data_IF_888774003374
#
_entry.id   IF_888774003374
#
_cell.length_a   1.000
_cell.length_b   1.000
_cell.length_c   1.000
_cell.angle_alpha   90.00
_cell.angle_beta   90.00
_cell.angle_gamma   90.00
#
_symmetry.space_group_name_H-M   'P 1'
#
loop_
_entity.id
_entity.type
_entity.pdbx_description
1 polymer ?
#
# COMPACT_ATOMS: atom_id res chain seq x y z
N UNK A 1 -13.03 14.59 3.44
CA UNK A 1 -12.97 13.63 2.89
C UNK A 1 -14.09 12.86 2.13
N UNK A 2 -14.64 12.02 2.73
CA UNK A 2 -15.77 11.60 2.50
C UNK A 2 -17.13 12.61 2.20
N UNK A 3 -17.28 13.81 2.76
CA UNK A 3 -17.92 14.57 2.37
C UNK A 3 -17.70 15.46 1.13
N UNK A 4 -16.34 15.05 0.27
CA UNK A 4 -15.99 15.72 -0.89
C UNK A 4 -16.59 14.68 -1.84
N UNK A 5 -15.93 13.29 -1.62
CA UNK A 5 -16.02 12.63 -2.60
C UNK A 5 -17.45 11.44 -2.47
N UNK A 6 -18.19 11.53 -1.83
CA UNK A 6 -19.10 10.61 -1.38
C UNK A 6 -19.03 9.24 -1.47
N UNK A 7 -19.38 8.70 -0.49
CA UNK A 7 -19.71 7.26 -0.51
C UNK A 7 -19.67 6.14 -1.35
N UNK A 8 -20.44 6.70 -2.57
CA UNK A 8 -20.67 6.01 -3.88
C UNK A 8 -19.58 5.59 -4.76
N UNK A 9 -18.70 6.74 -4.76
CA UNK A 9 -17.46 7.36 -5.52
C UNK A 9 -16.11 6.33 -4.92
N UNK A 10 -16.20 6.59 -3.51
CA UNK A 10 -15.48 5.39 -2.82
C UNK A 10 -15.50 4.07 -3.12
N UNK A 11 -16.93 3.04 -3.48
CA UNK A 11 -17.25 2.12 -3.67
C UNK A 11 -16.59 1.63 -5.54
N UNK A 12 -17.27 2.91 -6.41
CA UNK A 12 -17.18 2.99 -7.74
C UNK A 12 -14.94 3.10 -8.20
N UNK A 13 -14.37 3.77 -7.12
CA UNK A 13 -13.27 3.38 -7.14
C UNK A 13 -13.04 1.75 -6.44
N UNK A 14 -13.29 1.51 -5.78
CA UNK A 14 -13.08 -0.03 -5.06
C UNK A 14 -13.76 -1.03 -6.09
N UNK A 15 -14.76 -1.23 -6.78
CA UNK A 15 -14.96 -2.24 -7.89
C UNK A 15 -14.04 -2.02 -8.88
N UNK A 16 -14.10 -0.48 -9.05
CA UNK A 16 -12.61 -0.54 -10.46
C UNK A 16 -11.60 -1.17 -10.33
N UNK A 17 -11.05 -1.06 -8.85
CA UNK A 17 -10.15 -1.73 -8.57
C UNK A 17 -9.85 -3.24 -8.44
N UNK A 18 -11.05 -4.11 -8.60
CA UNK A 18 -11.66 -5.70 -8.03
C UNK A 18 -11.11 -5.62 -6.58
N UNK A 19 -11.55 -4.77 -5.77
CA UNK A 19 -11.54 -4.80 -3.97
C UNK A 19 -12.94 -5.26 -3.82
N UNK A 20 -12.68 -7.01 -3.43
CA UNK A 20 -14.16 -7.53 -3.71
C UNK A 20 -14.86 -7.47 -2.13
N UNK A 21 -13.64 -7.73 -1.01
CA UNK A 21 -14.00 -7.34 0.81
C UNK A 21 -13.98 -5.67 0.96
N UNK A 22 -13.63 -5.12 0.36
CA UNK A 22 -13.99 -3.32 1.03
C UNK A 22 -15.15 -3.27 1.54
N UNK A 23 -15.17 -2.10 2.47
CA UNK A 23 -16.10 -2.11 3.48
C UNK A 23 -15.64 -0.53 3.70
N UNK A 24 -16.53 0.57 3.74
CA UNK A 24 -16.58 1.62 3.93
C UNK A 24 -17.22 1.95 5.23
N UNK A 25 -16.32 2.17 6.06
CA UNK A 25 -17.33 3.36 7.16
C UNK A 25 -17.18 4.71 6.98
N UNK A 26 -18.32 4.98 6.94
CA UNK A 26 -18.26 6.29 6.54
C UNK A 26 -17.95 7.78 7.98
N UNK A 27 -18.08 7.37 9.38
CA UNK A 27 -17.49 7.86 10.35
C UNK A 27 -15.55 7.78 10.26
N UNK A 28 -15.05 6.97 11.27
CA UNK A 28 -13.85 7.06 10.78
C UNK A 28 -13.43 6.24 10.02
N UNK A 29 -13.17 6.58 8.86
CA UNK A 29 -12.76 5.87 7.68
C UNK A 29 -11.84 4.90 7.64
N UNK A 30 -10.62 5.40 8.75
CA UNK A 30 -9.46 4.19 9.51
C UNK A 30 -10.43 2.98 10.15
N UNK A 31 -11.31 2.61 10.46
CA UNK A 31 -11.80 1.36 10.71
C UNK A 31 -13.08 0.71 9.87
N UNK A 32 -12.32 0.99 8.03
CA UNK A 32 -13.01 0.71 7.18
C UNK A 32 -12.29 -0.94 6.87
N UNK A 33 -13.01 -1.78 6.43
CA UNK A 33 -12.38 -3.18 6.06
C UNK A 33 -11.62 -3.19 4.83
N UNK A 34 -10.35 -3.36 5.12
CA UNK A 34 -9.41 -3.53 3.95
C UNK A 34 -9.23 -5.38 3.99
N UNK A 35 -8.36 -5.78 2.54
CA UNK A 35 -8.02 -6.91 2.61
C UNK A 35 -6.85 -6.67 2.07
N UNK A 36 -5.68 -7.72 2.39
CA UNK A 36 -4.06 -7.96 1.80
C UNK A 36 -4.47 -7.63 0.43
N UNK A 37 -4.87 -8.65 -0.32
CA UNK A 37 -6.10 -9.16 -1.57
C UNK A 37 -5.91 -7.53 -2.39
N UNK A 38 -6.93 -7.15 -1.78
CA UNK A 38 -7.76 -6.18 -2.44
C UNK A 38 -6.78 -4.87 -1.99
N UNK A 39 -6.18 -4.44 -1.17
CA UNK A 39 -4.70 -3.91 -1.07
C UNK A 39 -3.71 -4.09 -2.74
N UNK A 40 -3.28 -5.00 -2.31
CA UNK A 40 -2.37 -5.53 -3.62
C UNK A 40 -2.64 -5.11 -5.08
N UNK A 41 -4.25 -5.32 -5.18
CA UNK A 41 -4.98 -5.28 -6.31
C UNK A 41 -5.13 -3.38 -6.93
N UNK A 42 -5.56 -3.13 -5.78
CA UNK A 42 -5.23 -1.32 -5.85
C UNK A 42 -4.09 -0.99 -6.78
N UNK A 43 -3.62 -1.03 -6.03
CA UNK A 43 -1.94 -0.68 -5.85
C UNK A 43 -1.22 -1.47 -7.33
N UNK A 44 -1.33 -2.45 -7.65
CA UNK A 44 -0.91 -2.56 -8.78
C UNK A 44 -1.26 -1.93 -9.83
N UNK A 45 -2.59 -1.24 -9.81
CA UNK A 45 -2.78 -0.24 -11.04
C UNK A 45 -3.81 0.98 -10.74
N UNK A 46 -2.60 1.79 -9.63
CA UNK A 46 -2.89 2.68 -8.79
C UNK A 46 -2.63 3.87 -10.06
N UNK A 47 -1.91 3.95 -10.34
CA UNK A 47 -1.66 5.00 -11.54
C UNK A 47 -2.75 4.90 -12.40
N UNK A 48 -3.03 3.71 -12.92
CA UNK A 48 -4.35 4.13 -14.27
C UNK A 48 -5.65 4.14 -13.53
N UNK A 49 -5.37 4.44 -12.23
CA UNK A 49 -6.99 4.54 -11.34
C UNK A 49 -6.73 6.09 -10.93
N UNK A 50 -5.70 6.56 -11.00
CA UNK A 50 -5.49 8.23 -10.50
C UNK A 50 -5.54 8.72 -12.23
N UNK A 51 -6.75 9.83 -11.75
CA UNK A 51 -7.05 10.71 -13.29
C UNK A 51 -5.95 11.45 -13.87
N UNK A 52 -5.65 11.28 -15.25
CA UNK A 52 -4.53 11.87 -15.90
C UNK A 52 -3.80 13.03 -15.31
N UNK A 53 -4.04 14.10 -15.22
CA UNK A 53 -3.79 15.49 -14.99
C UNK A 53 -3.06 15.06 -13.55
N UNK A 54 -3.73 14.24 -12.65
CA UNK A 54 -2.73 14.55 -11.36
C UNK A 54 -2.37 13.06 -11.21
N UNK A 55 -2.01 12.61 -11.79
CA UNK A 55 -1.17 11.00 -11.96
C UNK A 55 0.21 11.01 -10.99
N UNK A 56 0.73 12.09 -12.03
CA UNK A 56 2.35 12.86 -11.30
C UNK A 56 2.68 13.09 -9.92
N UNK A 57 1.64 13.66 -10.13
CA UNK A 57 1.50 14.49 -8.31
C UNK A 57 1.01 13.65 -7.18
N UNK A 58 0.18 12.31 -7.71
CA UNK A 58 0.05 11.53 -6.66
C UNK A 58 0.69 10.31 -6.61
N UNK A 59 1.46 9.96 -7.57
CA UNK A 59 2.38 9.03 -7.40
C UNK A 59 4.22 10.12 -7.25
N UNK A 60 4.47 10.91 -7.50
CA UNK A 60 5.38 11.07 -7.00
C UNK A 60 5.43 11.43 -5.04
N UNK A 61 4.34 11.51 -4.39
CA UNK A 61 3.57 12.06 -2.74
C UNK A 61 3.60 10.52 -2.49
N UNK A 62 3.47 9.52 -2.79
CA UNK A 62 3.92 7.93 -2.83
C UNK A 62 4.89 7.54 -3.01
N UNK A 63 6.31 8.21 -3.73
CA UNK A 63 7.37 7.85 -4.06
C UNK A 63 8.46 8.62 -2.77
N UNK A 64 8.10 9.63 -2.74
CA UNK A 64 8.64 10.64 -1.78
C UNK A 64 8.15 11.07 -0.27
N UNK A 65 7.90 10.03 0.10
CA UNK A 65 7.30 9.91 1.36
C UNK A 65 8.20 10.40 2.54
N UNK A 66 8.54 11.50 3.69
CA UNK A 66 9.43 12.04 4.37
C UNK A 66 10.18 10.35 5.15
N UNK A 67 11.42 11.16 5.45
CA UNK A 67 12.29 9.98 5.60
C UNK A 67 11.64 9.39 7.10
N UNK A 68 11.11 9.82 7.92
CA UNK A 68 10.58 9.44 9.38
C UNK A 68 9.39 8.54 9.28
N UNK A 69 8.63 8.41 8.11
CA UNK A 69 7.26 7.40 7.51
C UNK A 69 8.05 6.39 6.98
N UNK A 70 9.41 6.37 6.55
CA UNK A 70 10.03 5.07 6.29
C UNK A 70 10.40 4.14 6.50
N UNK A 71 9.80 3.52 7.34
CA UNK A 71 9.87 2.60 8.12
C UNK A 71 9.29 1.07 7.48
N UNK A 72 9.68 -0.64 8.04
CA UNK A 72 8.58 -1.07 7.08
C UNK A 72 9.63 -1.85 5.87
N UNK A 73 8.25 -1.87 5.42
CA UNK A 73 8.70 -2.36 3.38
C UNK A 73 9.41 -1.17 3.06
N UNK A 74 9.17 0.25 3.04
CA UNK A 74 10.12 1.32 2.83
C UNK A 74 11.63 0.72 3.14
N UNK A 75 11.95 0.47 3.90
CA UNK A 75 12.94 0.33 4.17
C UNK A 75 14.20 -1.05 3.54
N UNK A 76 13.07 -1.89 2.81
CA UNK A 76 13.30 -2.41 1.62
C UNK A 76 12.90 -2.27 0.02
N UNK A 77 13.85 -1.79 -0.58
CA UNK A 77 13.97 -1.48 -2.01
C UNK A 77 15.35 -2.49 -2.76
N UNK A 78 14.63 -2.98 -3.35
CA UNK A 78 15.74 -3.80 -4.05
C UNK A 78 16.14 -3.04 -5.20
N UNK A 79 17.39 -3.65 -5.75
CA UNK A 79 18.61 -2.59 -6.57
C UNK A 79 17.27 -1.79 -8.07
N UNK A 80 17.57 -1.07 -8.84
CA UNK A 80 16.95 -0.82 -9.37
C UNK A 80 15.34 -0.72 -9.64
N UNK A 81 14.34 -1.29 -8.63
CA UNK A 81 13.36 -0.96 -8.33
C UNK A 81 12.77 0.65 -7.61
N UNK A 82 11.77 1.37 -8.43
CA UNK A 82 11.16 2.07 -7.76
C UNK A 82 10.42 2.06 -7.09
N UNK A 83 9.81 2.17 -5.78
CA UNK A 83 8.90 1.96 -4.55
C UNK A 83 8.00 3.35 -4.50
N UNK A 84 7.02 2.76 -4.61
CA UNK A 84 5.59 3.92 -4.22
C UNK A 84 5.07 3.13 -3.04
N UNK A 85 4.67 3.80 -2.10
CA UNK A 85 4.36 3.12 -0.65
C UNK A 85 2.81 4.12 -0.05
N UNK A 86 2.43 3.70 0.94
CA UNK A 86 1.53 4.39 1.59
C UNK A 86 1.62 3.11 3.32
N UNK A 87 2.06 3.56 4.07
CA UNK A 87 1.50 3.26 5.71
C UNK A 87 0.50 3.80 6.22
N UNK A 88 -0.23 2.70 7.50
CA UNK A 88 -0.92 3.35 8.31
C UNK A 88 -0.80 2.40 9.46
N UNK A 89 -1.40 3.45 10.70
CA UNK A 89 -0.96 2.70 11.73
C UNK A 89 -1.97 2.82 12.91
N UNK A 90 -2.54 2.51 14.07
CA UNK A 90 -3.13 2.81 14.96
C UNK A 90 -4.14 2.06 15.95
N UNK A 91 -4.51 2.66 16.66
CA UNK A 91 -5.90 1.09 17.37
C UNK A 91 -7.22 1.42 17.10
N UNK A 92 -7.22 0.45 16.08
CA UNK A 92 -8.59 0.33 15.91
C UNK A 92 -9.24 -0.88 16.66
N UNK A 93 -9.73 -2.20 16.21
CA UNK A 93 -9.98 -3.42 17.10
C UNK A 93 -8.87 -4.09 17.65
N UNK A 94 -7.97 -3.67 18.16
CA UNK A 94 -6.60 -3.56 18.22
C UNK A 94 -5.19 -3.20 17.63
N UNK A 95 -4.14 -3.00 18.13
CA UNK A 95 -2.88 -1.90 17.30
C UNK A 95 -2.75 -2.73 15.72
N UNK A 96 -2.96 -2.33 15.11
CA UNK A 96 -2.58 -2.34 13.77
C UNK A 96 -1.13 -1.63 12.72
N UNK A 97 -0.55 -2.34 11.96
CA UNK A 97 0.83 -1.74 11.22
C UNK A 97 0.58 -2.38 9.97
N UNK A 98 -0.18 -1.18 8.70
CA UNK A 98 -0.38 -1.84 7.57
C UNK A 98 0.57 -0.93 7.01
N UNK A 99 1.03 -1.84 5.35
CA UNK A 99 1.77 -0.87 4.63
C UNK A 99 0.99 -1.81 3.05
N UNK A 100 1.34 -1.09 2.17
CA UNK A 100 1.08 -1.25 0.81
C UNK A 100 1.99 -0.82 0.00
N UNK A 101 2.47 -1.52 -1.12
CA UNK A 101 3.64 -0.75 -1.53
C UNK A 101 3.41 -1.67 -3.41
N UNK A 102 3.68 -0.56 -4.23
CA UNK A 102 3.82 -1.16 -5.92
C UNK A 102 5.61 -1.08 -5.91
N UNK A 103 5.97 -1.55 -6.34
CA UNK A 103 7.45 -1.89 -7.15
C UNK A 103 7.38 -1.68 -8.33
N UNK A 104 8.21 -0.85 -9.21
CA UNK A 104 8.33 -0.76 -10.73
C UNK A 104 9.56 -0.63 -10.73
N UNK A 105 9.95 -1.88 -12.27
CA UNK A 105 11.21 -1.97 -12.90
C UNK A 105 11.03 -2.53 -14.25
N UNK A 106 11.24 -0.77 -15.14
CA UNK A 106 11.23 -1.25 -16.56
C UNK A 106 9.60 -1.66 -16.64
N UNK A 107 9.27 -2.69 -17.64
CA UNK A 107 7.37 -2.95 -17.71
C UNK A 107 7.39 -3.78 -16.83
N UNK A 108 8.15 -4.40 -15.60
CA UNK A 108 7.79 -5.02 -14.35
C UNK A 108 7.18 -4.29 -13.20
N UNK A 109 6.28 -4.87 -12.73
CA UNK A 109 4.86 -4.13 -11.47
C UNK A 109 4.80 -5.86 -10.56
N UNK A 110 5.16 -5.35 -9.43
CA UNK A 110 4.93 -5.93 -8.43
C UNK A 110 3.82 -5.32 -6.90
N UNK A 111 2.95 -5.63 -6.31
CA UNK A 111 2.51 -4.97 -5.77
C UNK A 111 2.41 -5.77 -4.55
N UNK A 112 2.31 -5.25 -3.46
CA UNK A 112 2.28 -6.32 -1.83
C UNK A 112 1.56 -4.97 -0.85
N UNK A 113 1.18 -6.15 -0.01
CA UNK A 113 0.42 -5.66 1.06
C UNK A 113 0.87 -6.90 2.13
N UNK A 114 0.74 -5.72 3.32
CA UNK A 114 0.96 -6.47 4.74
C UNK A 114 0.55 -5.33 5.91
N UNK A 115 -0.75 -6.41 6.34
CA UNK A 115 -1.41 -6.12 6.95
C UNK A 115 -1.45 -6.74 8.69
N UNK A 116 -1.04 -6.31 9.23
CA UNK A 116 -0.53 -7.19 10.58
C UNK A 116 -1.55 -6.64 11.97
N UNK A 117 -2.36 -7.19 12.79
CA UNK A 117 -2.86 -6.89 13.74
C UNK A 117 -2.63 -7.55 15.19
N UNK A 118 -2.07 -6.87 16.01
CA UNK A 118 -1.04 -7.08 17.27
C UNK A 118 -1.73 -6.66 17.97
N UNK A 119 -1.31 -6.80 19.64
CA UNK A 119 -1.31 -6.23 20.99
C UNK A 119 -0.49 -5.46 21.32
N UNK A 120 0.72 -5.25 20.74
CA UNK A 120 1.91 -4.44 21.19
C UNK A 120 2.24 -3.14 20.21
N UNK A 121 3.39 -2.27 20.61
CA UNK A 121 3.78 -1.18 20.31
C UNK A 121 4.07 -1.18 18.33
N UNK A 122 3.88 0.07 18.31
CA UNK A 122 4.38 0.50 16.95
C UNK A 122 5.50 -0.19 16.14
N UNK A 123 6.92 0.15 17.12
CA UNK A 123 7.90 -0.37 16.95
C UNK A 123 8.29 -2.03 16.51
N UNK A 124 7.49 -2.62 17.27
CA UNK A 124 7.64 -4.22 17.06
C UNK A 124 6.37 -4.39 15.49
N UNK A 125 5.69 -4.12 15.22
CA UNK A 125 5.02 -3.83 13.61
C UNK A 125 5.81 -3.34 12.87
N UNK A 126 6.85 -2.31 12.71
CA UNK A 126 7.99 -1.31 12.14
C UNK A 126 9.00 -2.72 11.73
N UNK A 127 8.99 -3.33 12.46
CA UNK A 127 10.24 -4.37 12.53
C UNK A 127 9.49 -5.94 11.76
N UNK A 128 8.31 -5.91 12.07
CA UNK A 128 7.53 -7.05 11.12
C UNK A 128 7.04 -6.92 10.05
N UNK A 129 6.76 -5.88 9.50
CA UNK A 129 6.87 -5.33 8.33
C UNK A 129 7.93 -5.59 7.71
N UNK A 130 8.80 -4.99 8.21
CA UNK A 130 10.33 -4.88 7.62
C UNK A 130 10.70 -6.51 7.28
N UNK A 131 10.58 -7.31 8.71
CA UNK A 131 11.14 -8.88 7.84
C UNK A 131 10.42 -9.51 7.08
N UNK A 132 8.76 -9.42 7.07
CA UNK A 132 7.82 -9.95 5.88
C UNK A 132 8.73 -9.66 4.31
N UNK A 133 8.51 -8.28 4.49
CA UNK A 133 8.83 -7.33 3.26
C UNK A 133 10.34 -7.92 2.52
N UNK A 134 11.52 -8.11 3.83
CA UNK A 134 12.71 -8.88 3.23
C UNK A 134 12.58 -10.25 2.48
N UNK A 135 11.76 -10.91 3.23
CA UNK A 135 11.64 -12.60 2.57
C UNK A 135 10.79 -12.64 1.37
N UNK A 136 9.38 -11.46 1.44
CA UNK A 136 8.62 -11.51 0.26
C UNK A 136 9.42 -11.03 -1.23
N UNK A 137 10.66 -9.87 -1.21
CA UNK A 137 10.89 -9.48 -1.81
C UNK A 137 12.54 -9.37 -2.28
N UNK A 138 12.88 -10.57 -1.69
CA UNK A 138 14.31 -11.02 -1.82
C UNK A 138 14.96 -11.27 -3.17
N UNK A 139 13.62 -12.36 -4.01
CA UNK A 139 14.28 -12.51 -5.55
C UNK A 139 14.14 -11.25 -6.75
N UNK A 140 13.81 -10.19 -6.27
CA UNK A 140 13.77 -9.17 -7.15
C UNK A 140 15.10 -8.84 -7.47
N UNK A 141 15.72 -8.46 -6.66
CA UNK A 141 17.36 -8.49 -6.72
C UNK A 141 17.68 -9.21 -8.14
N UNK A 142 17.74 -10.44 -8.31
CA UNK A 142 17.87 -11.56 -8.81
C UNK A 142 17.23 -11.75 -9.91
N UNK A 143 16.29 -11.54 -9.58
CA UNK A 143 15.32 -11.56 -11.21
C UNK A 143 15.67 -11.04 -12.64
N UNK A 144 16.37 -11.73 -13.15
CA UNK A 144 16.83 -11.25 -14.92
C UNK A 144 14.99 -10.89 -15.44
N UNK A 145 15.30 -9.71 -16.26
CA UNK A 145 14.50 -9.89 -17.44
C UNK A 145 14.24 -10.91 -18.53
N UNK A 146 13.48 -11.57 -18.33
CA UNK A 146 12.61 -12.81 -19.41
C UNK A 146 12.72 -12.29 -20.22
N UNK A 147 13.74 -12.61 -21.41
CA UNK A 147 13.48 -11.98 -23.04
C UNK A 147 12.17 -11.93 -23.54
#
# INVERSE_FOLDING_TARGET
>A
MLHIVGSANVYALAHRARMRRFTLVTGTWGFSRITAADQTRYFLHIDALIAPRHRAYAMGLLNTITPVQRWGIARVRPRRWRLYFKGGWGDGTGWVDHQVALLTRDNNRVSVAILTLHEQKHDYGRDTLRGIAVRLLRGLDSAEAVP
#
